data_IF_257593259814
#
_entry.id   IF_257593259814
#
_cell.length_a   1.000
_cell.length_b   1.000
_cell.length_c   1.000
_cell.angle_alpha   90.00
_cell.angle_beta   90.00
_cell.angle_gamma   90.00
#
_symmetry.space_group_name_H-M   'P 1'
#
loop_
_entity.id
_entity.type
_entity.pdbx_description
1 polymer ?
#
# COMPACT_ATOMS: atom_id res chain seq x y z
N UNK A 1 15.83 4.86 -1.68
CA UNK A 1 15.16 3.05 -1.82
C UNK A 1 14.15 3.26 -2.63
N UNK A 2 13.74 2.37 -2.51
CA UNK A 2 11.96 1.95 -2.41
C UNK A 2 11.58 1.55 -1.55
N UNK A 3 10.46 1.88 -1.04
CA UNK A 3 9.80 1.46 0.07
C UNK A 3 9.51 0.14 -0.02
N UNK A 4 9.16 -0.28 1.16
CA UNK A 4 8.68 -1.95 1.42
C UNK A 4 7.34 -1.50 1.74
N UNK A 5 6.13 -2.32 1.16
CA UNK A 5 4.76 -2.41 1.28
C UNK A 5 4.30 -3.60 1.76
N UNK A 6 3.47 -3.35 2.81
CA UNK A 6 2.83 -4.61 3.77
C UNK A 6 1.46 -4.12 4.28
N UNK A 7 1.30 -4.55 5.30
CA UNK A 7 0.08 -4.42 6.14
C UNK A 7 0.25 -4.17 7.23
N UNK A 8 0.24 -3.03 8.37
CA UNK A 8 0.48 -2.46 9.57
C UNK A 8 -0.39 -3.23 10.26
N UNK A 9 -0.65 -4.12 11.06
CA UNK A 9 -1.45 -4.69 12.48
C UNK A 9 -1.33 -4.22 13.67
N UNK A 10 -2.13 -3.96 14.33
CA UNK A 10 -2.53 -3.15 15.44
C UNK A 10 -2.21 -4.61 16.40
N UNK A 11 -1.57 -5.09 17.67
CA UNK A 11 -1.72 -5.92 18.62
C UNK A 11 -2.50 -5.99 19.65
N UNK A 12 -3.17 -4.66 20.36
CA UNK A 12 -3.73 -4.67 21.61
C UNK A 12 -4.72 -2.74 21.32
N UNK A 13 -6.04 -3.26 21.60
CA UNK A 13 -6.83 -2.23 22.30
C UNK A 13 -6.56 -1.23 22.54
N UNK A 14 -5.55 -0.93 22.52
CA UNK A 14 -4.33 0.26 23.62
C UNK A 14 -4.00 1.44 22.41
N UNK A 15 -3.96 0.77 21.01
CA UNK A 15 -3.93 1.56 19.80
C UNK A 15 -4.52 2.72 20.28
N UNK A 16 -3.81 4.10 20.87
CA UNK A 16 -4.59 5.08 20.89
C UNK A 16 -5.16 5.58 19.90
N UNK A 17 -5.33 7.18 19.70
CA UNK A 17 -6.55 7.76 18.98
C UNK A 17 -5.87 8.18 17.53
N UNK A 18 -5.07 7.62 17.17
CA UNK A 18 -4.03 7.55 15.90
C UNK A 18 -4.06 6.46 15.05
N UNK A 19 -4.13 5.27 15.60
CA UNK A 19 -4.43 3.83 14.89
C UNK A 19 -5.69 4.00 14.50
N UNK A 20 -6.12 3.23 12.99
CA UNK A 20 -7.41 3.11 12.73
C UNK A 20 -8.33 2.37 13.42
N UNK A 21 -9.32 2.23 13.73
CA UNK A 21 -10.48 1.65 15.16
C UNK A 21 -9.83 0.22 14.42
N UNK A 22 -9.93 -0.38 13.61
CA UNK A 22 -10.12 -1.86 12.81
C UNK A 22 -8.31 -1.96 12.47
N UNK A 23 -7.15 -1.63 13.28
CA UNK A 23 -6.10 -1.63 13.17
C UNK A 23 -5.77 -3.74 12.73
N UNK A 24 -6.30 -4.32 13.96
CA UNK A 24 -6.58 -5.71 13.67
C UNK A 24 -6.56 -6.42 12.46
N UNK A 25 -7.01 -6.27 11.42
CA UNK A 25 -7.61 -6.51 10.27
C UNK A 25 -6.21 -5.90 9.41
N UNK A 26 -5.66 -5.18 9.75
CA UNK A 26 -4.47 -4.63 8.97
C UNK A 26 -4.92 -3.79 8.30
N UNK A 27 -3.77 -2.20 8.03
CA UNK A 27 -4.03 -1.47 6.94
C UNK A 27 -3.00 -1.66 6.11
N UNK A 28 -3.40 -1.45 4.73
CA UNK A 28 -1.99 -0.82 3.91
C UNK A 28 -1.36 0.13 4.14
N UNK A 29 0.41 -0.28 4.41
CA UNK A 29 1.02 0.76 4.75
C UNK A 29 2.50 0.29 3.67
N UNK A 30 3.20 1.49 4.02
CA UNK A 30 4.76 1.52 3.42
C UNK A 30 5.66 1.89 3.96
N UNK A 31 6.97 1.66 4.25
CA UNK A 31 7.88 1.80 5.21
C UNK A 31 9.30 1.74 4.47
N UNK A 32 10.19 2.29 4.98
CA UNK A 32 11.51 2.44 4.85
C UNK A 32 12.33 2.26 6.30
N UNK A 33 13.79 2.24 6.18
CA UNK A 33 14.68 2.09 7.86
C UNK A 33 14.08 2.54 9.10
N UNK A 34 13.85 3.83 8.96
CA UNK A 34 13.53 5.26 10.33
C UNK A 34 11.77 5.50 10.04
N UNK A 35 11.31 5.17 8.89
CA UNK A 35 10.18 5.92 8.23
C UNK A 35 9.40 4.91 8.12
N UNK A 36 7.56 5.23 8.55
CA UNK A 36 6.76 4.32 8.29
C UNK A 36 5.36 5.49 7.97
N UNK A 37 4.55 4.85 7.08
CA UNK A 37 3.46 5.96 7.02
C UNK A 37 2.28 4.55 6.26
N UNK A 38 1.12 4.57 6.51
CA UNK A 38 -0.11 4.20 6.24
C UNK A 38 -1.58 5.05 6.17
N UNK A 39 -2.20 4.05 5.84
CA UNK A 39 -3.87 4.79 5.12
C UNK A 39 -4.78 4.48 6.25
N UNK A 40 -5.27 5.53 6.56
CA UNK A 40 -6.43 6.11 7.71
C UNK A 40 -7.96 6.01 6.98
N UNK A 41 -9.09 5.79 7.50
CA UNK A 41 -10.23 5.64 7.14
C UNK A 41 -10.62 6.93 8.04
N UNK A 42 -11.47 7.55 7.36
CA UNK A 42 -12.04 8.56 7.99
C UNK A 42 -13.61 8.03 8.15
N UNK A 43 -14.58 7.95 8.49
CA UNK A 43 -15.74 8.14 7.85
C UNK A 43 -16.83 9.80 7.61
N UNK A 44 -17.08 9.29 6.22
CA UNK A 44 -18.09 11.08 6.18
C UNK A 44 -19.44 10.69 6.50
N UNK A 45 -20.19 11.61 6.80
CA UNK A 45 -21.63 11.51 7.88
C UNK A 45 -22.87 10.83 6.73
N UNK A 46 -22.36 9.49 5.91
CA UNK A 46 -23.15 9.22 4.89
C UNK A 46 -22.54 7.76 5.25
N UNK A 47 -22.53 7.08 3.84
CA UNK A 47 -22.03 5.68 3.47
C UNK A 47 -20.48 5.61 2.81
N UNK A 48 -19.81 7.23 3.03
CA UNK A 48 -18.50 7.24 2.12
C UNK A 48 -17.42 7.05 2.92
N UNK A 49 -16.27 6.97 3.07
CA UNK A 49 -15.20 6.84 3.80
C UNK A 49 -14.03 8.20 3.19
N UNK A 50 -13.09 8.71 4.06
CA UNK A 50 -11.94 9.41 3.69
C UNK A 50 -10.93 8.56 3.92
N UNK A 51 -10.19 8.74 2.80
CA UNK A 51 -8.79 7.99 2.84
C UNK A 51 -7.67 8.85 3.04
N UNK A 52 -7.63 9.04 4.37
CA UNK A 52 -6.08 9.45 4.90
C UNK A 52 -4.78 8.66 4.83
N UNK A 53 -3.67 9.74 5.22
CA UNK A 53 -2.05 8.91 4.83
C UNK A 53 -1.75 9.28 6.58
N UNK A 54 -1.41 8.50 7.09
CA UNK A 54 -0.81 8.94 8.92
C UNK A 54 0.67 8.32 8.24
N UNK A 55 1.62 9.38 8.39
CA UNK A 55 3.32 9.11 8.42
C UNK A 55 4.35 9.98 9.76
N UNK A 56 5.12 8.89 10.07
CA UNK A 56 6.16 9.17 10.81
C UNK A 56 7.54 9.14 10.28
N UNK A 57 8.87 9.40 11.31
CA UNK A 57 9.72 9.67 10.72
C UNK A 57 10.62 10.77 10.13
N UNK A 58 11.56 10.55 9.41
CA UNK A 58 12.53 12.08 8.76
C UNK A 58 12.18 11.75 7.36
N UNK A 59 11.52 10.61 6.71
CA UNK A 59 10.96 10.59 5.71
C UNK A 59 9.26 10.66 5.52
N UNK A 60 8.52 11.12 6.54
CA UNK A 60 7.09 11.25 6.58
C UNK A 60 6.54 11.96 5.13
N UNK A 61 6.85 12.85 5.12
CA UNK A 61 6.59 13.66 4.09
C UNK A 61 7.09 12.98 2.80
N UNK A 62 7.77 12.57 2.74
CA UNK A 62 8.03 11.28 1.10
C UNK A 62 6.78 10.00 1.15
N UNK A 63 6.68 9.57 1.78
CA UNK A 63 5.94 8.40 2.27
C UNK A 63 4.55 8.68 2.10
N UNK A 64 4.04 9.69 2.99
CA UNK A 64 2.86 9.77 3.23
C UNK A 64 2.53 10.59 1.69
N UNK A 65 3.17 11.28 0.96
CA UNK A 65 3.41 11.72 -0.75
C UNK A 65 2.82 10.57 -1.37
N UNK A 66 3.86 9.46 -1.47
CA UNK A 66 4.03 8.37 -2.36
C UNK A 66 2.49 7.62 -1.95
N UNK A 67 1.85 7.70 -1.03
CA UNK A 67 1.22 6.64 -0.72
C UNK A 67 -0.17 7.28 -0.95
N UNK A 68 -0.04 8.75 -0.80
CA UNK A 68 -1.37 9.27 -1.01
C UNK A 68 -1.70 9.69 -2.64
N UNK A 69 -0.70 9.46 -3.90
CA UNK A 69 -0.14 8.99 -5.05
C UNK A 69 -1.03 7.58 -5.20
N UNK A 70 -0.09 6.69 -4.96
CA UNK A 70 -0.78 5.00 -5.25
C UNK A 70 -2.26 5.01 -5.08
N UNK A 71 -2.77 5.91 -3.62
CA UNK A 71 -4.16 5.70 -4.02
C UNK A 71 -4.81 6.49 -4.94
N UNK A 72 -4.56 7.46 -5.29
CA UNK A 72 -5.35 8.74 -6.35
C UNK A 72 -5.24 8.13 -7.54
N UNK A 73 -3.92 6.67 -7.93
CA UNK A 73 -3.87 6.46 -9.24
C UNK A 73 -4.74 4.92 -9.12
N UNK A 74 -4.88 4.14 -8.06
CA UNK A 74 -6.15 3.02 -7.84
C UNK A 74 -7.19 4.26 -8.05
N UNK A 75 -7.48 5.46 -7.41
CA UNK A 75 -9.12 5.92 -7.53
C UNK A 75 -9.20 6.13 -8.99
N UNK A 76 -8.53 6.70 -9.64
CA UNK A 76 -8.89 7.41 -10.97
C UNK A 76 -8.68 6.50 -12.40
N UNK A 77 -8.11 5.02 -11.97
CA UNK A 77 -7.06 4.78 -13.32
C UNK A 77 -7.82 2.90 -13.06
N UNK A 78 -7.71 2.80 -12.10
CA UNK A 78 -8.21 0.97 -11.48
C UNK A 78 -9.20 0.74 -10.67
N UNK A 79 -10.12 1.72 -9.92
CA UNK A 79 -11.11 1.47 -9.15
C UNK A 79 -12.34 1.43 -10.03
N UNK A 80 -13.21 0.20 -10.28
CA UNK A 80 -14.33 -0.01 -10.73
C UNK A 80 -13.87 -0.28 -12.57
N UNK A 81 -12.34 -0.63 -13.15
CA UNK A 81 -11.60 -1.40 -13.87
C UNK A 81 -11.46 -2.58 -13.77
N UNK A 82 -10.80 -3.31 -14.80
CA UNK A 82 -11.08 -5.42 -14.51
C UNK A 82 -9.85 -5.66 -12.92
N UNK A 83 -10.07 -6.51 -12.67
CA UNK A 83 -9.52 -6.85 -11.72
C UNK A 83 -8.44 -7.45 -11.94
N UNK A 84 -6.94 -7.09 -11.26
CA UNK A 84 -5.56 -6.91 -11.33
C UNK A 84 -5.14 -8.55 -11.88
N UNK A 85 -4.43 -8.86 -12.83
CA UNK A 85 -3.59 -9.88 -12.93
C UNK A 85 -2.39 -9.89 -12.09
N UNK A 86 -2.05 -10.87 -11.19
CA UNK A 86 -0.93 -10.78 -10.49
C UNK A 86 -0.54 -12.17 -11.14
N UNK A 87 1.10 -11.79 -11.06
CA UNK A 87 1.76 -12.80 -11.55
C UNK A 87 3.21 -13.25 -10.50
N UNK A 88 3.44 -14.32 -10.13
CA UNK A 88 4.65 -14.34 -9.42
C UNK A 88 5.65 -15.32 -10.43
N UNK A 89 6.95 -15.20 -10.17
CA UNK A 89 8.02 -15.47 -10.65
C UNK A 89 9.17 -15.85 -9.62
N UNK A 90 9.68 -16.72 -9.93
CA UNK A 90 10.97 -17.13 -9.31
C UNK A 90 11.94 -16.12 -9.08
N UNK A 91 12.90 -15.66 -8.17
CA UNK A 91 13.81 -14.51 -7.77
C UNK A 91 14.61 -14.23 -9.20
N UNK A 92 15.08 -15.60 -9.58
CA UNK A 92 16.08 -15.81 -10.38
C UNK A 92 15.54 -15.65 -12.37
N UNK A 93 14.09 -15.49 -12.36
CA UNK A 93 13.65 -15.26 -13.42
C UNK A 93 13.61 -14.00 -14.55
N UNK A 94 14.31 -14.54 -15.48
CA UNK A 94 14.42 -13.32 -16.54
C UNK A 94 13.17 -12.93 -16.77
N UNK A 95 12.71 -11.45 -17.47
CA UNK A 95 11.63 -11.00 -17.65
C UNK A 95 11.29 -10.65 -19.18
N UNK A 96 12.35 -10.84 -20.13
CA UNK A 96 12.64 -10.08 -21.51
C UNK A 96 10.99 -10.04 -21.99
N UNK A 97 10.14 -10.37 -22.04
CA UNK A 97 8.83 -10.20 -22.57
C UNK A 97 7.93 -10.30 -21.48
N UNK A 98 7.98 -9.80 -20.23
CA UNK A 98 7.01 -9.69 -19.13
C UNK A 98 6.07 -7.66 -20.06
N UNK A 99 4.45 -8.02 -19.35
CA UNK A 99 3.95 -6.82 -19.87
C UNK A 99 3.87 -6.02 -18.95
N UNK A 100 3.88 -5.01 -19.20
CA UNK A 100 3.24 -3.37 -18.48
C UNK A 100 3.04 -3.49 -17.29
N UNK A 101 3.42 -3.23 -15.88
CA UNK A 101 2.83 -3.46 -15.02
C UNK A 101 3.71 -2.99 -13.91
N UNK A 102 3.22 -3.16 -12.53
CA UNK A 102 3.87 -3.12 -11.37
C UNK A 102 4.53 -4.33 -10.58
N UNK A 103 6.02 -3.69 -11.08
CA UNK A 103 6.85 -5.38 -10.17
C UNK A 103 6.79 -4.94 -8.69
N UNK A 104 6.99 -6.06 -7.99
CA UNK A 104 7.28 -6.04 -6.54
C UNK A 104 8.51 -7.23 -6.61
N UNK A 105 9.33 -6.73 -6.04
CA UNK A 105 10.42 -7.80 -5.97
C UNK A 105 10.12 -7.86 -3.91
N UNK A 106 10.47 -9.82 -3.73
CA UNK A 106 10.69 -9.67 -2.27
C UNK A 106 11.85 -10.67 -2.35
N UNK A 107 12.01 -10.84 -1.07
CA UNK A 107 13.33 -11.97 -1.38
C UNK A 107 13.45 -13.29 -1.90
N UNK A 108 11.93 -14.03 -1.44
CA UNK A 108 11.41 -15.33 -2.17
C UNK A 108 10.59 -15.32 -3.71
N UNK A 109 10.37 -14.12 -3.97
CA UNK A 109 9.55 -14.18 -5.09
C UNK A 109 9.19 -12.85 -5.82
N UNK A 110 9.21 -12.76 -6.97
CA UNK A 110 9.16 -11.53 -7.73
C UNK A 110 7.30 -11.08 -8.56
N UNK A 111 7.20 -10.31 -8.03
CA UNK A 111 5.33 -10.49 -8.54
C UNK A 111 5.13 -9.45 -9.34
N UNK A 112 4.46 -9.68 -10.27
CA UNK A 112 3.82 -8.46 -11.68
C UNK A 112 2.69 -8.49 -11.37
N UNK A 113 1.78 -7.22 -11.05
CA UNK A 113 0.43 -6.89 -10.80
C UNK A 113 0.46 -6.39 -12.54
N UNK A 114 -0.52 -6.66 -13.17
CA UNK A 114 -0.83 -5.58 -14.49
C UNK A 114 -2.38 -5.39 -14.36
N UNK A 115 -3.13 -4.72 -14.68
CA UNK A 115 -4.28 -4.04 -15.18
C UNK A 115 -4.48 -4.48 -16.90
N UNK A 116 -5.64 -5.10 -17.08
CA UNK A 116 -6.00 -5.35 -18.33
C UNK A 116 -6.89 -3.98 -19.06
#
# INVERSE_FOLDING_TARGET
MQPTYGRLHGTDASAGAELPADASAGVSACWSDDSLAFLAFTPTGGTGVEIGVVAYGPDRYRLADLLTHDVRVWDAERRGGPDPTIRVYPTDAGRASAPAGRLLTKPSAQLLITWG
#
